data_IF_024705683020
#
_entry.id   IF_024705683020
#
_cell.length_a   1.000
_cell.length_b   1.000
_cell.length_c   1.000
_cell.angle_alpha   90.00
_cell.angle_beta   90.00
_cell.angle_gamma   90.00
#
_symmetry.space_group_name_H-M   'P 1'
#
loop_
_entity.id
_entity.type
_entity.pdbx_description
1 polymer ?
#
# COMPACT_ATOMS: atom_id res chain seq x y z
N UNK A 1 39.67 -24.98 -48.19
CA UNK A 1 39.90 -24.05 -47.33
C UNK A 1 38.81 -23.26 -47.21
N UNK A 2 37.59 -24.15 -45.91
CA UNK A 2 36.39 -23.07 -45.56
C UNK A 2 36.69 -21.70 -44.98
N UNK A 3 36.00 -20.57 -45.31
CA UNK A 3 36.17 -19.64 -44.52
C UNK A 3 34.76 -19.89 -43.42
N UNK A 4 34.93 -19.62 -42.41
CA UNK A 4 33.55 -19.92 -41.02
C UNK A 4 33.79 -18.61 -41.17
N UNK A 5 32.18 -17.74 -41.31
CA UNK A 5 32.16 -16.58 -40.97
C UNK A 5 31.18 -16.59 -39.88
N UNK A 6 31.96 -16.14 -38.79
CA UNK A 6 31.51 -16.06 -37.24
C UNK A 6 30.31 -14.52 -37.13
N UNK A 7 28.98 -14.93 -37.19
CA UNK A 7 28.30 -13.63 -36.95
C UNK A 7 28.10 -13.39 -35.95
N UNK A 8 28.70 -12.17 -35.24
CA UNK A 8 28.57 -11.65 -34.06
C UNK A 8 27.40 -10.71 -34.13
N UNK A 9 26.43 -11.58 -33.17
CA UNK A 9 25.18 -11.13 -32.63
C UNK A 9 25.40 -9.78 -31.56
N UNK A 10 25.19 -8.66 -32.35
CA UNK A 10 24.81 -8.01 -31.64
C UNK A 10 23.32 -7.19 -30.49
N UNK A 11 23.66 -8.39 -29.57
CA UNK A 11 22.30 -7.57 -28.39
C UNK A 11 22.46 -6.11 -28.48
N UNK A 12 21.69 -5.38 -28.79
CA UNK A 12 21.39 -4.02 -28.39
C UNK A 12 21.53 -4.09 -26.90
N UNK A 13 22.65 -3.44 -26.22
CA UNK A 13 22.15 -2.79 -24.80
C UNK A 13 20.71 -2.07 -24.99
N UNK A 14 19.84 -2.37 -24.51
CA UNK A 14 18.94 -1.20 -23.92
C UNK A 14 19.25 -0.72 -22.45
N UNK A 15 20.13 0.16 -22.89
CA UNK A 15 20.53 1.16 -21.52
C UNK A 15 18.77 1.60 -20.78
N UNK A 16 18.40 1.91 -20.15
CA UNK A 16 17.28 2.17 -19.47
C UNK A 16 17.60 3.83 -19.95
N UNK A 17 16.47 4.18 -21.40
CA UNK A 17 16.80 5.69 -21.29
C UNK A 17 15.98 6.77 -20.04
N UNK A 18 16.58 7.11 -19.12
CA UNK A 18 16.04 7.93 -18.32
C UNK A 18 14.74 8.77 -19.28
N UNK A 19 13.37 8.55 -18.55
CA UNK A 19 12.31 9.18 -19.56
C UNK A 19 12.55 10.74 -18.93
N UNK A 20 12.68 11.85 -19.98
CA UNK A 20 13.14 12.87 -20.32
C UNK A 20 12.10 13.59 -19.48
N UNK A 21 10.80 13.52 -19.66
CA UNK A 21 9.58 13.59 -18.58
C UNK A 21 10.23 13.97 -17.04
N UNK A 22 11.11 12.84 -16.50
CA UNK A 22 11.28 13.26 -15.16
C UNK A 22 11.78 14.05 -14.60
N UNK A 23 12.61 14.55 -15.70
CA UNK A 23 13.33 16.33 -14.88
C UNK A 23 12.29 17.71 -14.54
N UNK A 24 11.56 17.55 -15.38
CA UNK A 24 10.06 18.33 -14.66
C UNK A 24 9.45 18.05 -13.48
N UNK A 25 9.84 17.02 -12.58
CA UNK A 25 9.27 16.83 -11.17
C UNK A 25 10.25 17.16 -10.20
N UNK A 26 10.40 17.64 -9.09
CA UNK A 26 11.12 17.57 -7.49
C UNK A 26 11.08 15.78 -7.36
N UNK A 27 10.14 14.96 -7.56
CA UNK A 27 10.33 13.42 -6.95
C UNK A 27 9.79 12.22 -8.27
N UNK A 28 9.63 11.59 -8.86
CA UNK A 28 9.21 10.80 -9.12
C UNK A 28 9.09 9.22 -8.87
N UNK A 29 8.16 8.22 -8.39
CA UNK A 29 8.21 7.25 -7.97
C UNK A 29 8.29 6.31 -9.05
N UNK A 30 8.15 4.97 -8.81
CA UNK A 30 8.13 3.65 -9.34
C UNK A 30 6.54 3.51 -10.21
N UNK A 31 6.56 3.18 -11.57
CA UNK A 31 5.35 3.28 -12.55
C UNK A 31 4.70 2.13 -11.68
N UNK A 32 3.19 2.42 -10.77
CA UNK A 32 2.75 1.11 -10.60
C UNK A 32 1.37 1.23 -10.87
N UNK A 33 0.83 0.31 -11.80
CA UNK A 33 -0.50 0.71 -11.89
C UNK A 33 -0.85 0.98 -12.94
N UNK A 34 0.11 1.48 -13.97
CA UNK A 34 0.64 1.98 -14.94
C UNK A 34 0.90 3.66 -14.80
N UNK A 35 0.22 4.13 -13.78
CA UNK A 35 0.97 5.76 -12.64
C UNK A 35 1.86 5.63 -12.54
N UNK A 36 2.54 6.73 -11.87
CA UNK A 36 4.46 6.92 -11.62
C UNK A 36 3.61 8.37 -10.47
N UNK A 37 3.73 8.26 -9.20
CA UNK A 37 3.58 9.34 -8.48
C UNK A 37 4.61 10.63 -8.73
N UNK A 38 4.13 11.93 -8.88
CA UNK A 38 4.95 12.65 -8.81
C UNK A 38 4.74 14.16 -7.95
N UNK A 39 5.64 14.75 -7.68
CA UNK A 39 5.74 15.75 -7.11
C UNK A 39 6.59 16.96 -7.17
N UNK A 40 5.65 18.23 -7.46
CA UNK A 40 6.27 19.66 -7.98
C UNK A 40 5.97 20.66 -6.50
N UNK A 41 6.54 21.27 -6.38
CA UNK A 41 6.24 22.41 -5.65
C UNK A 41 5.43 22.00 -4.77
N UNK A 42 5.66 21.11 -3.78
CA UNK A 42 4.96 20.68 -2.70
C UNK A 42 3.46 19.77 -3.33
N UNK A 43 3.07 19.56 -3.98
CA UNK A 43 1.91 19.05 -4.45
C UNK A 43 1.97 17.94 -5.39
N UNK A 44 1.50 16.87 -5.10
CA UNK A 44 1.40 15.48 -5.69
C UNK A 44 0.70 15.28 -6.45
N UNK A 45 0.69 14.65 -7.57
CA UNK A 45 -0.44 14.18 -8.43
C UNK A 45 0.37 12.81 -9.56
N UNK A 46 -0.24 12.29 -10.37
CA UNK A 46 0.27 11.03 -11.08
C UNK A 46 0.71 11.49 -12.65
N UNK A 47 1.54 10.46 -13.22
CA UNK A 47 1.37 10.72 -14.12
C UNK A 47 1.49 9.43 -15.13
N UNK A 48 1.57 9.37 -16.05
CA UNK A 48 1.34 7.75 -16.79
C UNK A 48 2.98 7.68 -17.38
N UNK A 49 3.45 6.00 -17.79
CA UNK A 49 5.06 5.81 -18.41
C UNK A 49 4.86 6.89 -19.31
N UNK A 50 4.61 7.91 -20.14
CA UNK A 50 4.78 8.34 -20.62
C UNK A 50 4.86 10.01 -20.80
N UNK A 51 4.34 9.87 -19.07
CA UNK A 51 4.75 11.54 -18.21
C UNK A 51 3.54 12.09 -18.68
N UNK A 52 2.73 12.12 -19.42
CA UNK A 52 0.89 12.87 -19.15
C UNK A 52 0.64 12.70 -17.78
N UNK A 53 0.49 13.67 -17.24
CA UNK A 53 -0.25 13.90 -16.32
C UNK A 53 -2.18 13.51 -16.27
N UNK A 54 -2.28 12.33 -15.64
CA UNK A 54 -3.48 11.77 -15.12
C UNK A 54 -3.89 12.24 -14.26
N UNK A 55 -3.73 12.77 -13.24
CA UNK A 55 -4.01 13.72 -12.06
C UNK A 55 -3.19 14.08 -11.52
N UNK A 56 -3.66 15.83 -11.69
CA UNK A 56 -2.94 17.10 -11.60
C UNK A 56 -2.38 16.75 -10.08
N UNK A 57 -1.37 17.60 -10.20
CA UNK A 57 -0.50 18.46 -9.11
C UNK A 57 -1.50 19.35 -8.62
N UNK A 58 -1.82 18.42 -7.00
CA UNK A 58 -3.19 19.21 -6.11
C UNK A 58 -2.91 18.59 -4.90
N UNK A 59 -2.47 17.46 -4.47
CA UNK A 59 -2.78 17.22 -3.47
C UNK A 59 -1.63 17.44 -2.76
N UNK A 60 -1.71 17.50 -1.32
CA UNK A 60 -0.45 17.74 -0.72
C UNK A 60 0.60 16.45 -0.11
N UNK A 61 -0.21 15.24 -0.14
CA UNK A 61 0.35 13.71 -0.32
C UNK A 61 -0.34 12.94 -0.85
N UNK A 62 0.26 12.12 -0.97
CA UNK A 62 -0.23 10.40 -1.39
C UNK A 62 0.30 8.98 -1.43
N UNK A 63 -0.02 8.49 -1.48
CA UNK A 63 0.52 6.79 -1.44
C UNK A 63 0.69 7.04 -3.22
N UNK A 64 1.28 5.65 -3.59
CA UNK A 64 1.66 4.78 -4.74
C UNK A 64 0.22 4.41 -4.90
N UNK A 65 -0.18 3.83 -5.81
CA UNK A 65 -1.32 3.38 -6.87
C UNK A 65 -1.02 1.83 -5.97
N UNK A 66 -1.94 1.37 -5.47
CA UNK A 66 -1.82 -0.09 -5.58
C UNK A 66 -3.52 -0.62 -5.53
N UNK A 67 -3.49 -2.03 -6.54
CA UNK A 67 -4.57 -2.63 -6.97
C UNK A 67 -5.88 -1.70 -7.45
N UNK A 68 -5.12 -0.41 -7.94
CA UNK A 68 -6.06 0.42 -9.07
C UNK A 68 -6.04 1.53 -8.46
N UNK A 69 -6.03 1.77 -7.32
CA UNK A 69 -6.29 2.46 -6.48
C UNK A 69 -5.42 3.46 -5.31
N UNK A 70 -5.25 5.04 -5.42
CA UNK A 70 -4.24 5.45 -4.18
C UNK A 70 -5.23 6.58 -3.40
N UNK A 71 -4.33 6.49 -2.42
CA UNK A 71 -4.89 7.11 -0.84
C UNK A 71 -4.38 8.62 -1.43
N UNK A 72 -4.74 9.71 -1.32
CA UNK A 72 -4.47 11.57 -1.40
C UNK A 72 -4.96 12.10 -0.36
N UNK A 73 -4.01 13.27 -0.19
CA UNK A 73 -4.25 13.52 0.83
C UNK A 73 -4.72 15.31 0.27
N UNK A 74 -5.96 16.21 0.96
CA UNK A 74 -5.85 17.08 0.65
C UNK A 74 -6.70 17.97 2.28
N UNK A 75 -5.71 19.08 2.40
CA UNK A 75 -5.80 19.37 3.38
C UNK A 75 -5.01 18.25 4.71
N UNK A 76 -6.05 18.39 5.65
CA UNK A 76 -5.72 17.30 6.81
C UNK A 76 -6.29 15.99 6.85
N UNK A 77 -6.92 16.25 5.26
CA UNK A 77 -7.68 14.67 5.65
C UNK A 77 -7.38 13.88 4.04
N UNK A 78 -7.08 12.71 4.22
CA UNK A 78 -7.09 11.49 3.47
C UNK A 78 -8.53 11.09 2.33
N UNK A 79 -8.29 11.04 1.51
CA UNK A 79 -9.38 10.20 0.11
C UNK A 79 -8.93 9.18 -0.26
N UNK A 80 -9.91 8.46 -1.40
CA UNK A 80 -8.96 7.36 -2.30
C UNK A 80 -9.24 7.78 -3.57
N UNK A 81 -8.81 7.51 -4.28
CA UNK A 81 -8.85 7.98 -6.12
C UNK A 81 -8.64 6.62 -6.76
N UNK A 82 -9.51 6.67 -7.71
CA UNK A 82 -9.40 5.51 -9.20
C UNK A 82 -7.74 5.38 -9.93
N UNK A 83 -7.52 5.05 -10.48
CA UNK A 83 -6.82 4.97 -11.88
C UNK A 83 -7.15 6.39 -12.53
N UNK A 84 -8.51 6.65 -12.58
CA UNK A 84 -8.97 7.84 -13.50
C UNK A 84 -8.20 8.90 -13.14
N UNK A 85 -8.26 9.59 -11.94
CA UNK A 85 -8.34 10.28 -10.42
C UNK A 85 -10.16 10.47 -10.00
N UNK A 86 -10.91 9.99 -10.75
CA UNK A 86 -12.03 9.64 -9.72
C UNK A 86 -12.11 9.53 -8.35
N UNK A 87 -12.44 10.52 -7.98
CA UNK A 87 -12.60 10.04 -6.12
C UNK A 87 -13.26 8.56 -6.06
N UNK A 88 -12.93 7.96 -5.02
CA UNK A 88 -14.31 6.74 -4.46
C UNK A 88 -14.57 7.37 -2.98
N UNK A 89 -14.22 8.05 -2.41
CA UNK A 89 -14.53 8.70 -1.02
C UNK A 89 -14.42 10.17 -0.83
N UNK A 90 -14.97 10.90 0.01
CA UNK A 90 -14.91 12.18 0.45
C UNK A 90 -13.45 11.82 1.56
N UNK A 91 -12.80 13.38 1.51
CA UNK A 91 -11.55 14.04 2.07
C UNK A 91 -12.21 13.72 3.96
N UNK A 92 -12.40 12.79 4.26
CA UNK A 92 -12.90 12.61 5.99
C UNK A 92 -11.99 11.44 6.64
N UNK A 93 -11.06 10.77 6.32
CA UNK A 93 -10.34 10.09 6.91
C UNK A 93 -8.63 10.97 7.46
N UNK A 94 -8.42 10.67 9.25
CA UNK A 94 -7.45 11.15 9.41
C UNK A 94 -5.99 10.66 9.25
N UNK A 95 -6.41 9.56 9.02
CA UNK A 95 -5.24 8.37 7.74
C UNK A 95 -5.53 7.82 7.26
N UNK A 96 -4.84 6.78 6.19
CA UNK A 96 -5.16 5.84 4.91
C UNK A 96 -3.89 5.33 4.43
N UNK A 97 -3.61 3.72 4.64
CA UNK A 97 -3.60 3.18 4.00
C UNK A 97 -3.54 2.90 2.83
N UNK A 98 -2.90 2.16 1.56
CA UNK A 98 -2.90 1.58 0.95
C UNK A 98 -3.78 0.35 0.41
N UNK A 99 -4.57 0.07 -0.77
CA UNK A 99 -5.50 -1.54 -0.58
C UNK A 99 -4.52 -2.71 -0.34
N UNK A 100 -4.89 -3.42 0.37
CA UNK A 100 -4.24 -4.89 0.25
C UNK A 100 -5.85 -5.39 0.25
N UNK A 101 -5.53 -6.95 -0.38
CA UNK A 101 -6.73 -8.20 -0.38
C UNK A 101 -8.27 -6.87 -0.68
N UNK A 102 -8.21 -6.44 -1.81
CA UNK A 102 -9.41 -5.73 -1.67
C UNK A 102 -10.06 -4.41 -0.66
N UNK A 103 -8.91 -4.25 0.48
CA UNK A 103 -9.41 -3.59 1.59
C UNK A 103 -8.48 -2.42 1.89
N UNK A 104 -8.81 -1.13 2.20
CA UNK A 104 -7.84 -0.19 2.42
C UNK A 104 -8.15 0.20 4.27
N UNK A 105 -7.28 -0.02 4.95
CA UNK A 105 -7.18 0.51 6.42
C UNK A 105 -7.24 2.39 6.56
N UNK A 106 -8.38 3.27 7.21
CA UNK A 106 -8.97 4.07 7.21
C UNK A 106 -8.74 4.11 8.94
N UNK A 107 -8.60 5.43 9.43
CA UNK A 107 -8.75 6.15 10.55
C UNK A 107 -9.36 7.27 10.45
N UNK A 108 -9.89 7.72 11.67
CA UNK A 108 -11.04 8.26 12.24
C UNK A 108 -10.80 8.59 13.45
N UNK A 109 -10.71 10.21 14.35
CA UNK A 109 -10.82 9.93 15.44
C UNK A 109 -9.82 8.85 16.25
N UNK A 110 -8.79 9.04 15.63
CA UNK A 110 -7.59 7.58 16.52
C UNK A 110 -7.93 6.17 16.59
N UNK A 111 -9.42 5.99 15.63
CA UNK A 111 -9.33 4.80 15.56
C UNK A 111 -9.33 4.35 13.96
N UNK A 112 -9.52 2.65 13.56
CA UNK A 112 -9.28 2.40 12.68
C UNK A 112 -10.34 1.56 12.26
N UNK A 113 -10.73 1.27 10.88
CA UNK A 113 -11.95 0.83 9.95
C UNK A 113 -10.76 -0.11 8.99
N UNK A 114 -12.07 -0.40 7.84
CA UNK A 114 -11.81 -0.78 6.41
C UNK A 114 -12.80 -0.43 6.01
N UNK A 115 -12.37 0.35 4.57
CA UNK A 115 -13.25 0.16 3.18
C UNK A 115 -12.96 -0.46 2.04
N UNK A 116 -13.56 -0.47 1.31
CA UNK A 116 -13.62 -1.57 0.17
C UNK A 116 -13.17 -1.01 -0.92
N UNK A 117 -13.34 -1.22 -2.30
CA UNK A 117 -12.63 -0.99 -3.80
C UNK A 117 -14.44 0.18 -4.30
N UNK A 118 -15.61 -0.09 -3.20
CA UNK A 118 -16.26 1.02 -3.67
C UNK A 118 -16.80 2.73 -2.37
N UNK A 119 -15.24 2.50 -1.95
CA UNK A 119 -15.43 3.64 -0.88
C UNK A 119 -15.89 3.25 0.11
N UNK A 120 -17.24 2.11 0.56
CA UNK A 120 -17.48 1.43 1.07
C UNK A 120 -16.72 1.33 2.78
N UNK A 121 -17.33 1.57 4.11
CA UNK A 121 -17.10 1.13 5.55
C UNK A 121 -17.62 -0.62 5.55
N UNK A 122 -16.50 -0.90 5.59
CA UNK A 122 -16.94 -2.40 5.14
C UNK A 122 -16.59 -3.61 7.08
N UNK A 123 -15.77 -2.84 7.33
CA UNK A 123 -14.70 -3.19 8.70
C UNK A 123 -15.45 -1.95 9.66
N UNK A 124 -16.02 -1.40 10.65
CA UNK A 124 -16.22 -0.73 11.88
C UNK A 124 -14.86 -0.08 12.13
N UNK A 125 -15.00 1.17 12.45
CA UNK A 125 -14.01 2.06 12.89
C UNK A 125 -13.98 1.79 14.51
N UNK A 126 -13.43 1.17 14.92
CA UNK A 126 -13.43 0.36 16.79
C UNK A 126 -11.94 -0.12 16.57
N UNK A 127 -10.73 -0.42 15.92
CA UNK A 127 -9.17 -0.78 16.38
C UNK A 127 -8.76 0.06 16.55
N UNK A 128 -7.92 0.02 17.78
CA UNK A 128 -6.73 1.12 18.41
C UNK A 128 -5.66 1.64 17.79
N UNK A 129 -5.58 0.53 16.57
CA UNK A 129 -4.54 0.51 15.36
C UNK A 129 -4.92 -0.51 14.24
N UNK A 130 -4.05 -0.63 13.23
CA UNK A 130 -4.42 -1.69 12.26
C UNK A 130 -3.09 -1.39 11.23
N UNK A 131 -3.32 -1.96 10.28
CA UNK A 131 -1.83 -2.43 9.53
C UNK A 131 -3.62 -2.75 8.04
N UNK A 132 -2.80 -2.72 6.60
CA UNK A 132 -3.48 -3.82 5.55
C UNK A 132 -3.57 -4.65 5.76
N UNK A 133 -4.35 -5.51 4.83
CA UNK A 133 -4.32 -6.11 4.84
C UNK A 133 -2.97 -7.55 3.58
N UNK A 134 -2.89 -8.51 4.64
CA UNK A 134 -1.75 -8.98 3.47
C UNK A 134 -1.80 -11.07 3.57
N UNK A 135 -1.64 -11.49 2.55
CA UNK A 135 -2.04 -13.18 2.98
C UNK A 135 -3.71 -13.10 3.28
N UNK A 136 -4.48 -12.63 3.02
CA UNK A 136 -5.69 -12.91 3.68
C UNK A 136 -5.95 -12.17 4.72
N UNK A 137 -4.65 -11.73 5.86
CA UNK A 137 -5.38 -11.39 7.38
C UNK A 137 -5.02 -9.61 7.27
N UNK A 138 -5.10 -9.06 8.34
CA UNK A 138 -4.91 -7.80 8.62
C UNK A 138 -4.10 -7.98 10.52
N UNK A 139 -3.42 -7.64 10.56
CA UNK A 139 -2.92 -6.97 11.91
C UNK A 139 -3.63 -5.70 12.50
N UNK A 140 -4.33 -6.31 13.37
CA UNK A 140 -5.06 -4.87 14.46
C UNK A 140 -5.06 -4.99 15.80
N UNK A 141 -4.90 -3.89 16.35
CA UNK A 141 -4.61 -3.62 17.94
C UNK A 141 -6.31 -3.50 18.42
N UNK A 142 -6.73 -4.23 19.38
CA UNK A 142 -7.51 -3.94 20.43
C UNK A 142 -7.93 -2.67 21.23
N UNK A 143 -8.52 -2.48 21.82
CA UNK A 143 -8.64 -0.84 22.56
C UNK A 143 -7.67 -0.93 23.71
N UNK A 144 -6.99 -2.36 23.92
CA UNK A 144 -5.91 -2.17 25.37
C UNK A 144 -4.75 -1.93 24.72
N UNK A 145 -4.65 -2.34 23.09
CA UNK A 145 -3.48 -2.06 22.28
C UNK A 145 -2.79 -3.52 22.30
N UNK A 146 -3.64 -4.56 22.15
CA UNK A 146 -2.88 -5.59 22.20
C UNK A 146 -3.32 -6.41 20.50
N UNK A 147 -2.17 -6.64 20.32
CA UNK A 147 -2.07 -7.16 18.67
C UNK A 147 -2.76 -8.00 18.60
N UNK A 148 -3.92 -8.78 17.39
CA UNK A 148 -4.30 -9.69 17.02
C UNK A 148 -4.14 -9.35 15.38
N UNK A 149 -4.91 -10.88 14.54
CA UNK A 149 -5.30 -10.50 13.04
C UNK A 149 -6.40 -10.57 12.85
N UNK A 150 -7.52 -10.09 12.16
CA UNK A 150 -8.43 -9.96 11.87
C UNK A 150 -8.48 -10.09 10.08
N UNK A 151 -9.39 -11.15 9.75
CA UNK A 151 -10.04 -11.45 8.44
C UNK A 151 -10.56 -10.50 7.59
N UNK A 152 -10.93 -10.10 6.44
CA UNK A 152 -11.81 -9.60 5.88
C UNK A 152 -12.97 -9.29 6.02
N UNK A 153 -13.77 -10.07 6.82
CA UNK A 153 -14.92 -9.45 7.76
C UNK A 153 -15.07 -8.88 9.20
N UNK A 154 -13.95 -8.86 9.29
CA UNK A 154 -13.34 -7.82 10.45
C UNK A 154 -13.30 -9.04 11.92
N UNK A 155 -13.60 -10.32 11.78
CA UNK A 155 -13.45 -11.16 12.57
C UNK A 155 -11.56 -11.66 12.86
N UNK A 156 -11.67 -11.75 14.20
CA UNK A 156 -10.67 -12.22 14.90
C UNK A 156 -10.37 -13.88 14.72
N UNK A 157 -9.21 -13.73 13.62
CA UNK A 157 -8.50 -15.06 13.36
C UNK A 157 -7.32 -15.85 13.96
N UNK A 158 -7.01 -14.85 14.58
CA UNK A 158 -6.06 -14.94 15.75
C UNK A 158 -6.09 -13.56 16.46
N UNK A 159 -6.52 -13.90 18.03
CA UNK A 159 -6.77 -13.21 19.12
C UNK A 159 -5.66 -12.54 19.69
N UNK A 160 -6.18 -11.15 20.27
CA UNK A 160 -5.21 -10.24 20.49
C UNK A 160 -4.43 -10.17 21.99
N UNK A 161 -3.42 -11.22 21.69
CA UNK A 161 -2.52 -11.01 22.25
C UNK A 161 -1.29 -11.02 22.63
N UNK A 162 -0.90 -9.93 21.43
CA UNK A 162 0.54 -9.86 21.25
C UNK A 162 1.01 -8.15 21.66
N UNK A 163 1.70 -8.02 22.13
CA UNK A 163 2.37 -6.37 21.86
C UNK A 163 2.67 -5.07 21.02
N UNK A 164 3.28 -6.83 19.36
CA UNK A 164 3.07 -5.72 18.37
C UNK A 164 2.89 -7.05 17.34
N UNK A 165 2.16 -6.62 16.16
CA UNK A 165 2.52 -7.46 14.90
C UNK A 165 2.70 -6.95 13.58
N UNK A 166 3.44 -7.24 12.94
CA UNK A 166 3.58 -7.56 11.32
C UNK A 166 2.92 -8.13 10.60
N UNK A 167 3.06 -7.43 9.52
CA UNK A 167 1.93 -8.03 8.25
C UNK A 167 2.19 -9.99 8.22
N UNK A 168 1.41 -10.63 7.85
CA UNK A 168 2.07 -11.81 6.93
C UNK A 168 2.22 -11.57 5.68
N UNK A 169 3.28 -12.40 5.62
CA UNK A 169 4.43 -12.24 4.10
C UNK A 169 4.79 -13.72 3.72
N UNK A 170 4.75 -14.39 3.04
CA UNK A 170 4.51 -16.01 2.82
C UNK A 170 4.32 -16.85 3.36
N UNK A 171 3.03 -16.71 4.53
CA UNK A 171 2.49 -17.39 5.37
C UNK A 171 3.05 -17.51 6.81
N UNK A 172 3.82 -15.85 7.00
CA UNK A 172 4.65 -15.90 8.19
C UNK A 172 4.71 -14.67 8.73
N UNK A 173 4.29 -14.26 9.83
CA UNK A 173 4.05 -12.93 10.54
C UNK A 173 5.34 -13.29 12.30
N UNK A 174 5.70 -11.91 12.39
CA UNK A 174 6.34 -11.52 13.12
C UNK A 174 5.98 -10.93 13.97
N UNK A 175 5.67 -11.41 15.28
CA UNK A 175 5.22 -10.81 16.42
C UNK A 175 5.99 -10.67 17.91
N UNK A 176 5.34 -10.10 18.61
CA UNK A 176 5.98 -9.68 19.73
C UNK A 176 5.32 -10.12 21.08
N UNK A 177 5.41 -10.78 21.96
CA UNK A 177 4.94 -11.73 22.91
C UNK A 177 5.45 -11.61 24.07
N UNK A 178 5.47 -10.03 25.04
CA UNK A 178 6.33 -9.48 26.20
C UNK A 178 7.72 -9.53 25.67
N UNK A 179 9.00 -9.98 26.09
CA UNK A 179 10.48 -9.54 25.34
C UNK A 179 10.64 -10.13 24.05
N UNK A 180 9.76 -11.14 24.17
CA UNK A 180 10.03 -12.51 22.70
C UNK A 180 9.71 -12.12 21.73
N UNK A 181 10.51 -11.89 20.39
CA UNK A 181 9.96 -12.05 19.02
C UNK A 181 9.83 -13.78 18.47
N UNK A 182 8.47 -13.49 17.89
CA UNK A 182 7.87 -15.07 17.26
C UNK A 182 8.16 -14.84 16.23
N UNK A 183 8.05 -15.64 15.10
CA UNK A 183 7.18 -15.95 14.05
C UNK A 183 6.23 -17.37 14.08
N UNK A 184 4.79 -16.44 13.52
CA UNK A 184 3.95 -17.78 13.57
C UNK A 184 3.09 -18.13 12.51
N UNK A 185 2.40 -19.16 11.87
CA UNK A 185 1.77 -19.25 11.18
C UNK A 185 0.25 -18.47 10.87
N UNK A 186 -0.64 -19.04 9.88
CA UNK A 186 -2.14 -18.00 10.20
C UNK A 186 -2.68 -18.90 11.28
N UNK A 187 -2.36 -20.50 11.83
CA UNK A 187 -3.22 -20.95 12.86
C UNK A 187 -2.52 -20.46 14.19
N UNK A 188 -1.72 -19.47 13.80
CA UNK A 188 -0.75 -18.99 15.33
C UNK A 188 0.15 -20.31 15.91
N UNK A 189 0.33 -21.13 14.97
CA UNK A 189 1.63 -21.84 15.68
C UNK A 189 2.83 -21.08 15.34
N UNK A 190 4.01 -21.24 16.40
CA UNK A 190 5.35 -20.81 16.29
C UNK A 190 5.81 -21.44 15.53
N UNK A 191 6.73 -20.99 14.55
CA UNK A 191 7.46 -21.43 13.30
C UNK A 191 9.00 -21.42 14.44
N UNK A 192 9.71 -20.43 14.46
CA UNK A 192 11.15 -19.71 15.11
C UNK A 192 10.78 -18.83 15.65
N UNK A 193 11.74 -18.57 16.78
CA UNK A 193 12.13 -17.45 17.51
C UNK A 193 13.08 -16.48 17.02
#
# INVERSE_FOLDING_TARGET
MKKILTLMLLFPVLGAVAQKWEKNYDFVDNCVCGLSKVKKNDKVGYVNKEGVEVIKLQYDDGLTFEGGYAAVKKGSKWQYLDSTGKAITEAVYDDALSFGNGLAAVSKNNLYGFINTAGELVIPIEFSNARGFSDGLAPAANAKGYWGFIDVKGSWAIKPIYHFANNFEGGEARVMKGEKILYIDKENKVLHE
#
